data_IF_207348471244
#
_entry.id   IF_207348471244
#
_cell.length_a   1.000
_cell.length_b   1.000
_cell.length_c   1.000
_cell.angle_alpha   90.00
_cell.angle_beta   90.00
_cell.angle_gamma   90.00
#
_symmetry.space_group_name_H-M   'P 1'
#
loop_
_entity.id
_entity.type
_entity.pdbx_description
1 polymer ?
#
# COMPACT_ATOMS: atom_id res chain seq x y z
N UNK A 1 -2.73 62.33 -7.98
CA UNK A 1 -1.78 61.80 -8.70
C UNK A 1 -1.24 60.55 -8.62
N UNK A 2 -1.24 60.10 -9.19
CA UNK A 2 -0.69 58.61 -10.02
C UNK A 2 0.94 58.04 -9.75
N UNK A 3 1.03 57.28 -8.74
CA UNK A 3 2.64 57.14 -8.93
C UNK A 3 2.99 55.57 -9.41
N UNK A 4 3.10 55.30 -10.70
CA UNK A 4 3.64 54.26 -10.95
C UNK A 4 4.96 53.94 -10.53
N UNK A 5 5.23 52.87 -9.39
CA UNK A 5 6.15 51.86 -9.64
C UNK A 5 6.33 50.39 -10.22
N UNK A 6 7.42 50.48 -10.48
CA UNK A 6 8.06 49.80 -11.29
C UNK A 6 8.72 48.62 -10.51
N UNK A 7 7.92 47.78 -10.28
CA UNK A 7 8.91 46.22 -9.56
C UNK A 7 9.84 45.72 -10.54
N UNK A 8 11.19 45.97 -10.23
CA UNK A 8 11.94 45.54 -11.19
C UNK A 8 12.55 44.21 -10.02
N UNK A 9 12.25 42.96 -11.04
CA UNK A 9 12.20 41.18 -9.99
C UNK A 9 11.39 40.66 -9.97
N UNK A 10 9.84 41.47 -10.27
CA UNK A 10 8.40 40.56 -10.11
C UNK A 10 8.66 39.41 -10.66
N UNK A 11 9.45 39.45 -12.07
CA UNK A 11 8.78 38.43 -12.86
C UNK A 11 10.09 36.78 -12.24
N UNK A 12 11.10 37.55 -12.13
CA UNK A 12 12.14 36.66 -11.47
C UNK A 12 11.63 35.43 -10.23
N UNK A 13 10.78 36.72 -9.44
CA UNK A 13 10.64 36.12 -8.09
C UNK A 13 9.53 35.07 -8.59
N UNK A 14 8.04 35.43 -9.04
CA UNK A 14 7.54 34.74 -9.74
C UNK A 14 8.06 33.23 -10.72
N UNK A 15 9.46 33.13 -10.85
CA UNK A 15 9.76 31.91 -12.07
C UNK A 15 10.12 31.29 -10.63
N UNK A 16 11.03 31.39 -9.91
CA UNK A 16 11.91 31.03 -8.79
C UNK A 16 10.74 30.37 -7.63
N UNK A 17 9.75 30.92 -7.65
CA UNK A 17 8.34 30.57 -7.06
C UNK A 17 7.73 29.01 -7.60
N UNK A 18 7.76 29.33 -8.88
CA UNK A 18 7.42 28.04 -10.00
C UNK A 18 8.11 26.91 -9.77
N UNK A 19 9.49 27.15 -9.65
CA UNK A 19 10.19 26.32 -9.66
C UNK A 19 10.66 25.81 -8.33
N UNK A 20 10.47 26.43 -7.18
CA UNK A 20 10.12 25.78 -5.98
C UNK A 20 9.31 24.98 -5.64
N UNK A 21 8.20 25.07 -6.41
CA UNK A 21 6.78 24.56 -6.25
C UNK A 21 7.04 22.76 -6.95
N UNK A 22 7.48 23.37 -8.30
CA UNK A 22 7.56 21.91 -8.83
C UNK A 22 9.31 20.95 -8.39
N UNK A 23 9.73 21.68 -7.86
CA UNK A 23 11.12 20.76 -7.13
C UNK A 23 10.17 20.37 -5.83
N UNK A 24 9.49 21.02 -5.04
CA UNK A 24 9.26 20.20 -3.66
C UNK A 24 7.88 18.93 -4.09
N UNK A 25 7.29 19.50 -5.19
CA UNK A 25 6.24 18.48 -5.49
C UNK A 25 7.43 17.11 -6.04
N UNK A 26 8.28 17.26 -6.63
CA UNK A 26 8.93 16.17 -7.00
C UNK A 26 9.77 15.68 -6.07
N UNK A 27 10.53 16.24 -5.11
CA UNK A 27 10.63 15.78 -4.18
C UNK A 27 9.92 14.99 -3.50
N UNK A 28 8.67 15.48 -3.07
CA UNK A 28 7.59 14.88 -2.30
C UNK A 28 6.99 13.39 -2.97
N UNK A 29 6.79 13.83 -4.75
CA UNK A 29 6.63 12.42 -5.06
C UNK A 29 8.04 11.01 -5.01
N UNK A 30 8.99 11.46 -5.55
CA UNK A 30 10.00 10.48 -5.46
C UNK A 30 10.03 9.76 -3.86
N UNK A 31 9.78 10.21 -2.65
CA UNK A 31 10.11 10.03 -1.44
C UNK A 31 8.64 8.84 -1.48
N UNK A 32 7.63 9.11 -2.27
CA UNK A 32 6.64 8.26 -1.95
C UNK A 32 6.47 7.20 -2.90
N UNK A 33 7.15 7.17 -3.77
CA UNK A 33 7.54 6.54 -4.31
C UNK A 33 8.53 4.94 -4.12
N UNK A 34 9.74 5.64 -3.73
CA UNK A 34 10.89 5.06 -2.85
C UNK A 34 9.83 4.21 -1.95
N UNK A 35 8.98 4.80 -0.73
CA UNK A 35 8.60 4.31 0.32
C UNK A 35 7.83 2.93 0.21
N UNK A 36 6.86 3.56 -1.34
CA UNK A 36 5.44 2.42 -1.64
C UNK A 36 6.64 1.13 -2.51
N UNK A 37 7.74 1.44 -3.03
CA UNK A 37 8.43 0.35 -4.00
C UNK A 37 8.85 -0.72 -2.72
N UNK A 38 9.55 -0.05 -1.46
CA UNK A 38 10.22 -0.56 -0.59
C UNK A 38 9.00 -1.40 0.35
N UNK A 39 7.98 -0.68 0.53
CA UNK A 39 6.70 -1.61 1.39
C UNK A 39 6.17 -2.45 0.00
N UNK A 40 6.12 -2.47 -0.68
CA UNK A 40 6.16 -3.94 -1.92
C UNK A 40 6.86 -4.55 -1.64
N UNK A 41 8.24 -4.48 -1.72
CA UNK A 41 9.24 -5.45 -1.99
C UNK A 41 8.84 -6.32 -0.67
N UNK A 42 8.92 -5.60 0.76
CA UNK A 42 9.03 -5.88 2.10
C UNK A 42 7.50 -7.29 2.40
N UNK A 43 6.36 -6.71 1.75
CA UNK A 43 5.41 -7.36 1.66
C UNK A 43 5.79 -8.62 0.86
N UNK A 44 6.00 -8.63 -0.53
CA UNK A 44 6.45 -9.44 -1.36
C UNK A 44 7.49 -10.21 -0.91
N UNK A 45 8.25 -10.10 0.61
CA UNK A 45 9.30 -11.22 1.06
C UNK A 45 8.07 -11.56 2.30
N UNK A 46 7.69 -11.18 2.75
CA UNK A 46 6.88 -12.12 3.86
C UNK A 46 5.67 -12.43 3.60
N UNK A 47 5.11 -12.60 1.99
CA UNK A 47 4.12 -13.25 1.48
C UNK A 47 4.56 -14.86 1.83
N UNK A 48 3.22 -15.75 2.35
CA UNK A 48 3.18 -16.97 2.57
C UNK A 48 3.46 -17.94 1.03
N UNK A 49 3.95 -17.86 0.16
CA UNK A 49 4.19 -18.79 -0.69
C UNK A 49 4.03 -20.25 -1.01
N UNK A 50 2.32 -20.72 -1.41
CA UNK A 50 2.23 -22.06 -2.17
C UNK A 50 2.23 -21.88 -3.62
N UNK A 51 1.57 -21.32 -4.46
CA UNK A 51 1.61 -20.78 -5.89
C UNK A 51 2.30 -19.86 -6.39
N UNK A 52 2.42 -18.78 -5.55
CA UNK A 52 2.90 -16.93 -5.31
C UNK A 52 2.37 -16.56 -6.19
N UNK A 53 1.08 -17.09 -6.37
CA UNK A 53 0.05 -15.89 -6.81
C UNK A 53 0.01 -14.65 -6.29
N UNK A 54 -0.50 -14.40 -5.07
CA UNK A 54 -0.48 -13.52 -3.86
C UNK A 54 1.10 -13.17 -4.20
N UNK A 55 2.12 -13.49 -4.13
CA UNK A 55 3.28 -12.35 -3.51
C UNK A 55 2.97 -11.72 -5.36
N UNK A 56 2.72 -12.73 -6.27
CA UNK A 56 2.72 -11.43 -7.90
C UNK A 56 2.09 -10.51 -7.98
N UNK A 57 0.49 -10.93 -6.91
CA UNK A 57 -0.08 -9.55 -7.11
C UNK A 57 0.06 -8.66 -6.43
N UNK A 58 1.05 -8.59 -5.73
CA UNK A 58 1.07 -6.68 -4.82
C UNK A 58 1.93 -6.22 -5.70
N UNK A 59 0.57 -5.18 -5.97
CA UNK A 59 1.10 -3.68 -6.78
C UNK A 59 1.02 -2.44 -6.28
N UNK A 60 1.36 -1.31 -6.84
CA UNK A 60 1.50 0.27 -6.37
C UNK A 60 0.59 0.51 -7.50
N UNK A 61 -0.46 1.07 -6.86
CA UNK A 61 -0.97 2.26 -7.81
C UNK A 61 -0.60 3.47 -7.31
N UNK A 62 -0.12 4.74 -7.92
CA UNK A 62 0.01 6.04 -8.11
C UNK A 62 -1.34 6.60 -7.94
N UNK A 63 -1.05 8.03 -7.13
CA UNK A 63 -2.15 8.91 -7.80
C UNK A 63 -1.78 9.72 -8.52
N UNK A 64 -2.95 10.28 -9.21
CA UNK A 64 -2.45 11.10 -10.34
C UNK A 64 -1.34 12.27 -9.99
N UNK A 65 -1.55 12.71 -8.84
CA UNK A 65 -0.42 13.72 -7.98
C UNK A 65 0.59 13.34 -7.71
N UNK A 66 0.84 12.05 -8.13
CA UNK A 66 2.02 11.36 -7.19
C UNK A 66 2.27 11.29 -5.69
N UNK A 67 1.38 12.49 -5.48
CA UNK A 67 1.79 12.63 -3.95
C UNK A 67 1.58 11.46 -2.99
N UNK A 68 0.98 10.13 -3.37
CA UNK A 68 0.19 9.15 -2.31
C UNK A 68 0.28 8.07 -3.47
N UNK A 69 -0.05 6.82 -2.69
CA UNK A 69 0.21 5.32 -3.05
C UNK A 69 -0.39 4.57 -2.76
N UNK A 70 -1.32 3.54 -3.17
CA UNK A 70 -1.82 2.10 -2.75
C UNK A 70 -1.00 1.29 -2.90
N UNK A 71 -0.99 0.86 -2.06
CA UNK A 71 -0.12 -1.04 -2.15
C UNK A 71 -1.48 -1.39 -1.53
N UNK A 72 -1.21 -3.29 -2.40
CA UNK A 72 -2.44 -3.93 -2.41
C UNK A 72 -2.15 -5.01 -3.48
N UNK A 73 -3.35 -5.73 -3.02
CA UNK A 73 -3.67 -6.86 -3.82
C UNK A 73 -4.90 -6.51 -4.58
N UNK A 74 -5.38 -7.49 -5.39
CA UNK A 74 -6.57 -7.96 -6.21
C UNK A 74 -7.31 -9.49 -5.65
N UNK A 75 -6.44 -9.73 -4.82
CA UNK A 75 -6.84 -11.35 -4.63
C UNK A 75 -7.66 -11.50 -3.11
N UNK A 76 -9.04 -11.78 -3.57
CA UNK A 76 -10.03 -12.17 -2.78
C UNK A 76 -9.45 -12.84 -0.84
N UNK A 77 -8.80 -13.42 -1.10
CA UNK A 77 -8.41 -14.27 -0.33
C UNK A 77 -7.22 -13.49 1.14
N UNK A 78 -6.96 -12.16 0.61
CA UNK A 78 -5.74 -12.06 0.80
C UNK A 78 -5.81 -11.18 2.74
N UNK A 79 -7.30 -10.70 2.60
CA UNK A 79 -7.37 -10.63 3.87
C UNK A 79 -7.26 -11.74 4.33
N UNK A 80 -7.83 -13.24 4.48
CA UNK A 80 -8.21 -14.24 5.32
C UNK A 80 -6.53 -14.58 5.27
N UNK A 81 -5.53 -14.59 4.76
CA UNK A 81 -4.46 -14.62 4.25
C UNK A 81 -3.71 -13.83 5.89
N UNK A 82 -3.53 -12.67 5.40
CA UNK A 82 -3.20 -11.19 6.71
C UNK A 82 -3.89 -11.46 8.22
N UNK A 83 -5.04 -11.95 7.87
CA UNK A 83 -5.74 -11.88 9.48
C UNK A 83 -5.91 -13.24 9.94
N UNK A 84 -6.08 -14.16 9.22
CA UNK A 84 -6.91 -15.44 9.75
C UNK A 84 -7.92 -15.40 9.34
N UNK A 85 -8.48 -16.60 9.69
CA UNK A 85 -10.30 -16.66 9.88
C UNK A 85 -10.42 -17.55 11.03
N UNK A 86 -11.72 -17.52 11.69
CA UNK A 86 -11.87 -18.46 12.91
C UNK A 86 -12.34 -19.76 12.93
N UNK A 87 -12.33 -20.25 14.05
CA UNK A 87 -12.96 -21.70 13.73
C UNK A 87 -14.37 -21.83 12.56
N UNK A 88 -14.97 -22.56 12.16
CA UNK A 88 -16.02 -22.59 11.58
C UNK A 88 -17.04 -23.97 10.87
N UNK A 89 -18.17 -24.26 11.42
CA UNK A 89 -18.79 -25.08 10.85
C UNK A 89 -19.16 -24.69 8.91
N UNK A 90 -18.81 -25.89 8.19
CA UNK A 90 -19.17 -25.84 6.94
C UNK A 90 -19.93 -26.70 6.39
N UNK A 91 -21.49 -26.29 6.15
CA UNK A 91 -22.63 -27.47 6.11
C UNK A 91 -23.23 -27.66 4.58
N UNK A 92 -23.48 -28.63 4.36
CA UNK A 92 -24.22 -28.62 2.92
C UNK A 92 -25.63 -28.37 3.16
N UNK A 93 -26.22 -27.37 2.30
CA UNK A 93 -27.75 -26.91 2.02
C UNK A 93 -28.34 -27.90 1.01
N UNK A 94 -27.91 -28.48 -0.03
CA UNK A 94 -28.68 -29.21 -0.95
C UNK A 94 -28.25 -30.25 -1.15
N UNK A 95 -27.07 -30.72 -0.63
CA UNK A 95 -26.02 -31.67 -1.27
C UNK A 95 -26.39 -32.62 0.11
N UNK A 96 -26.23 -34.02 -0.47
CA UNK A 96 -26.15 -35.68 0.44
C UNK A 96 -25.06 -35.93 1.57
N UNK A 97 -23.73 -35.03 0.78
CA UNK A 97 -22.17 -34.90 1.30
C UNK A 97 -21.33 -33.71 1.44
N UNK A 98 -20.51 -33.45 1.86
CA UNK A 98 -19.21 -32.76 1.34
C UNK A 98 -18.42 -33.79 1.05
N UNK A 99 -17.41 -33.36 -0.08
CA UNK A 99 -16.32 -34.51 -0.05
C UNK A 99 -15.22 -33.63 -0.54
N UNK A 100 -13.62 -33.50 0.12
CA UNK A 100 -13.12 -33.11 -0.75
C UNK A 100 -11.86 -33.87 -1.99
N UNK A 101 -13.01 -34.98 -2.78
CA UNK A 101 -12.64 -35.78 -3.77
C UNK A 101 -11.37 -37.04 -3.60
N UNK A 102 -11.42 -37.03 -2.10
CA UNK A 102 -10.79 -38.27 -1.37
C UNK A 102 -11.48 -38.90 -0.49
N UNK A 103 -11.98 -38.08 0.47
CA UNK A 103 -12.84 -38.17 1.53
C UNK A 103 -14.11 -37.82 1.46
N UNK A 104 -14.77 -38.17 1.84
CA UNK A 104 -16.75 -38.13 2.45
C UNK A 104 -16.83 -37.73 3.91
N UNK A 105 -17.17 -36.44 4.05
CA UNK A 105 -16.68 -35.83 5.83
C UNK A 105 -18.45 -35.96 5.94
N UNK A 106 -19.70 -36.35 5.61
CA UNK A 106 -20.97 -36.25 5.64
C UNK A 106 -21.70 -34.42 5.65
N UNK A 107 -22.53 -34.60 6.20
CA UNK A 107 -23.20 -33.37 6.04
C UNK A 107 -22.54 -31.57 6.13
N UNK A 108 -21.55 -31.76 7.76
CA UNK A 108 -21.29 -30.73 8.28
C UNK A 108 -19.65 -30.95 8.51
N UNK A 109 -18.93 -30.49 8.40
CA UNK A 109 -17.30 -30.24 8.74
C UNK A 109 -17.01 -29.39 9.70
N UNK A 110 -16.46 -29.11 11.14
CA UNK A 110 -15.87 -28.49 11.52
C UNK A 110 -14.52 -27.90 11.11
N UNK A 111 -14.25 -26.96 10.48
CA UNK A 111 -12.88 -26.17 10.19
C UNK A 111 -12.38 -25.73 11.17
N UNK A 112 -11.04 -25.83 11.31
CA UNK A 112 -10.47 -25.25 12.45
C UNK A 112 -9.79 -23.55 12.28
N UNK A 113 -10.26 -22.94 11.34
CA UNK A 113 -10.10 -21.95 10.92
C UNK A 113 -7.94 -21.94 10.10
N UNK A 114 -7.98 -20.59 10.01
CA UNK A 114 -6.50 -20.47 9.70
C UNK A 114 -5.79 -19.31 9.96
N UNK A 115 -4.41 -19.60 10.60
CA UNK A 115 -3.52 -19.06 11.42
C UNK A 115 -2.87 -17.06 10.89
N UNK A 116 -3.24 -16.31 11.73
CA UNK A 116 -2.68 -15.12 10.68
C UNK A 116 -1.55 -14.80 9.93
N UNK A 117 -0.93 -15.00 9.01
CA UNK A 117 0.35 -14.65 8.57
C UNK A 117 0.41 -13.01 7.67
N UNK A 118 0.51 -12.15 8.35
CA UNK A 118 0.49 -11.03 8.14
C UNK A 118 2.08 -10.91 7.35
N UNK A 119 1.55 -9.85 6.13
CA UNK A 119 2.63 -9.55 5.21
C UNK A 119 2.71 -8.45 4.86
N UNK A 120 1.80 -7.53 4.72
CA UNK A 120 1.45 -6.05 4.43
C UNK A 120 1.30 -4.88 5.23
N UNK A 121 0.84 -5.60 6.31
CA UNK A 121 0.90 -4.59 7.78
C UNK A 121 2.26 -4.38 8.45
N UNK A 122 2.96 -5.23 8.45
CA UNK A 122 4.14 -5.15 8.74
C UNK A 122 5.30 -5.01 7.78
N UNK A 123 4.94 -5.28 6.74
CA UNK A 123 6.19 -4.13 5.88
C UNK A 123 5.56 -2.72 6.17
N UNK A 124 4.49 -2.03 5.86
CA UNK A 124 3.84 -0.87 6.29
C UNK A 124 4.98 -0.44 7.57
N UNK A 125 4.72 -1.06 8.60
CA UNK A 125 4.79 -0.67 9.61
C UNK A 125 6.30 -0.17 9.91
N UNK A 126 7.43 -1.09 9.38
CA UNK A 126 8.76 -1.55 9.17
C UNK A 126 9.27 0.14 8.29
N UNK A 127 8.32 0.35 7.68
CA UNK A 127 8.99 1.39 6.72
C UNK A 127 8.41 2.87 6.99
N UNK A 128 7.09 3.26 7.42
CA UNK A 128 7.00 4.14 8.14
C UNK A 128 7.55 5.21 9.17
N UNK A 129 8.41 4.59 9.70
CA UNK A 129 9.55 5.90 10.55
C UNK A 129 10.72 6.35 9.49
N UNK A 130 10.92 5.93 8.67
CA UNK A 130 11.79 6.06 7.70
C UNK A 130 10.95 7.37 6.94
N UNK A 131 9.64 6.75 6.32
CA UNK A 131 8.73 7.69 5.30
C UNK A 131 8.60 8.98 5.51
N UNK A 132 8.48 9.10 7.67
CA UNK A 132 8.14 10.54 7.91
C UNK A 132 9.06 11.19 8.18
N UNK A 133 10.18 10.89 8.61
CA UNK A 133 11.99 11.59 8.44
C UNK A 133 12.23 12.26 7.34
N UNK A 134 11.91 10.91 6.17
CA UNK A 134 12.24 11.98 4.45
C UNK A 134 11.10 12.73 4.40
N UNK A 135 10.10 12.66 4.50
CA UNK A 135 9.16 13.83 4.65
C UNK A 135 9.21 14.97 4.95
N UNK A 136 9.47 14.77 6.09
CA UNK A 136 9.79 16.16 7.31
C UNK A 136 11.02 17.02 6.88
N UNK A 137 11.92 15.95 6.55
CA UNK A 137 13.09 16.89 5.76
C UNK A 137 12.98 17.89 4.96
N UNK A 138 11.88 17.01 3.37
CA UNK A 138 11.76 17.38 1.97
C UNK A 138 11.00 18.77 2.94
N UNK A 139 10.21 18.77 3.48
CA UNK A 139 9.21 20.28 4.07
C UNK A 139 9.74 20.91 4.71
N UNK A 140 11.50 20.42 5.23
CA UNK A 140 11.53 21.34 6.13
C UNK A 140 12.18 22.88 5.53
N UNK A 141 12.94 22.56 4.26
CA UNK A 141 13.74 23.53 3.58
C UNK A 141 13.07 24.52 2.84
N UNK A 142 11.91 24.75 3.61
CA UNK A 142 11.06 25.55 3.26
C UNK A 142 11.94 27.09 3.93
N UNK A 143 13.09 27.35 3.45
CA UNK A 143 14.00 29.17 3.50
C UNK A 143 13.49 30.02 2.32
#
# INVERSE_FOLDING_TARGET
MKIDFELKGLEALINNIKDYEINKKTDVSNIVKDTALKIQANAKQRTPVKSGTLKRSIGIDLAPDEMSAEIGTNEEYAPHVEFGTAPRTISTKDSSTLSDGKQIYGKEVKHPGTKAQPFLFPAYEQEIPEYKSKLAEALRDVK
#
